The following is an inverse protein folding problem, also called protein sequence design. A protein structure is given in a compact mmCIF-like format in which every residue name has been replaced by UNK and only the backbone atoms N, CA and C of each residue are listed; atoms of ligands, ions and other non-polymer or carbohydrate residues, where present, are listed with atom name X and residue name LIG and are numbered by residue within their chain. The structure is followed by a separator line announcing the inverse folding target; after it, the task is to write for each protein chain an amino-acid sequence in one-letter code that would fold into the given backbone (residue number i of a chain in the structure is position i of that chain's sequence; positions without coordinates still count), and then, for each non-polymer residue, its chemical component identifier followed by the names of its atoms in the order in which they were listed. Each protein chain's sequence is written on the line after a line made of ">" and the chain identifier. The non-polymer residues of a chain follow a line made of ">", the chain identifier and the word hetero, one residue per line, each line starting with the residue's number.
data_IF_205409911065
#
_entry.id   IF_205409911065
#
_cell.length_a   1.000
_cell.length_b   1.000
_cell.length_c   1.000
_cell.angle_alpha   90.00
_cell.angle_beta   90.00
_cell.angle_gamma   90.00
#
_symmetry.space_group_name_H-M   'P 1'
#
loop_
_entity.id
_entity.type
_entity.pdbx_description
1 polymer ?
#
# COMPACT_ATOMS: atom_id res chain seq x y z
N UNK A 1 11.84 34.46 10.85
CA UNK A 1 10.66 34.40 12.28
C UNK A 1 11.56 34.14 13.26
N UNK A 2 11.15 34.27 14.68
CA UNK A 2 12.02 33.98 15.73
C UNK A 2 10.97 32.94 16.48
N UNK A 3 12.09 31.89 17.29
CA UNK A 3 11.27 31.12 18.19
C UNK A 3 11.15 31.64 19.50
N UNK A 4 10.16 31.46 20.31
CA UNK A 4 9.89 31.83 21.54
C UNK A 4 11.13 31.50 22.76
N UNK A 5 12.12 31.00 22.67
CA UNK A 5 13.12 30.37 22.98
C UNK A 5 14.23 31.64 22.80
N UNK A 6 13.89 32.46 21.98
CA UNK A 6 15.09 33.66 21.22
C UNK A 6 15.68 33.52 20.56
N UNK A 7 16.95 31.92 20.11
CA UNK A 7 17.54 31.61 19.88
C UNK A 7 17.27 30.78 18.30
N UNK A 8 16.34 30.06 18.26
CA UNK A 8 15.98 29.68 17.02
C UNK A 8 15.12 30.64 15.96
N UNK A 9 16.07 30.67 14.88
CA UNK A 9 15.20 31.11 13.94
C UNK A 9 14.80 30.69 12.62
N UNK A 10 13.52 30.69 12.21
CA UNK A 10 13.11 29.90 11.07
C UNK A 10 12.36 30.62 9.73
N UNK A 11 12.50 30.34 8.83
CA UNK A 11 12.22 30.71 7.59
C UNK A 11 11.25 29.73 6.83
N UNK A 12 9.70 30.31 6.05
CA UNK A 12 9.13 29.60 5.52
C UNK A 12 9.66 29.51 3.77
N UNK A 13 10.33 28.61 3.34
CA UNK A 13 10.49 28.45 2.24
C UNK A 13 9.57 27.64 0.98
N UNK A 14 8.84 28.22 0.35
CA UNK A 14 8.06 27.83 -0.89
C UNK A 14 9.33 27.70 -2.32
N UNK A 15 9.61 26.51 -3.00
CA UNK A 15 10.25 26.58 -3.58
C UNK A 15 8.96 26.74 -5.21
N UNK A 16 8.87 27.36 -5.97
CA UNK A 16 8.74 27.23 -7.33
C UNK A 16 8.32 25.72 -7.94
N UNK A 17 7.45 24.92 -7.56
CA UNK A 17 7.26 23.84 -8.29
C UNK A 17 6.19 24.01 -9.01
N UNK A 18 6.81 23.41 -10.24
CA UNK A 18 5.53 23.23 -11.55
C UNK A 18 4.12 22.73 -11.29
N UNK A 19 3.00 21.87 -11.99
CA UNK A 19 2.37 21.24 -11.50
C UNK A 19 2.39 20.19 -10.27
N UNK A 20 1.84 19.93 -9.21
CA UNK A 20 1.78 18.88 -8.54
C UNK A 20 1.98 17.69 -8.57
N UNK A 21 2.67 17.25 -10.02
CA UNK A 21 3.43 16.21 -10.37
C UNK A 21 4.49 15.25 -10.00
N UNK A 22 4.73 13.96 -10.18
CA UNK A 22 6.50 13.68 -10.08
C UNK A 22 7.20 14.53 -9.85
N UNK A 23 7.55 15.12 -11.39
CA UNK A 23 8.20 16.01 -11.72
C UNK A 23 8.50 17.01 -10.40
N UNK A 24 7.53 17.76 -10.25
CA UNK A 24 7.47 18.66 -9.40
C UNK A 24 8.05 18.61 -7.89
N UNK A 25 7.43 17.10 -7.27
CA UNK A 25 7.64 16.68 -6.06
C UNK A 25 9.31 16.65 -6.32
N UNK A 26 9.94 16.12 -6.95
CA UNK A 26 11.41 15.78 -7.32
C UNK A 26 12.32 17.27 -7.73
N UNK A 27 11.59 17.94 -7.81
CA UNK A 27 12.16 19.70 -7.95
C UNK A 27 11.78 20.43 -6.99
N UNK A 28 11.20 20.05 -6.04
CA UNK A 28 10.71 20.66 -4.40
C UNK A 28 12.37 19.73 -3.57
N UNK A 29 12.43 18.01 -3.99
CA UNK A 29 13.36 17.49 -3.22
C UNK A 29 15.12 18.10 -3.71
N UNK A 30 14.53 18.53 -4.56
CA UNK A 30 16.44 18.71 -5.77
C UNK A 30 16.53 20.03 -4.55
N UNK A 31 15.63 21.45 -4.74
CA UNK A 31 15.58 22.55 -4.02
C UNK A 31 15.71 22.43 -2.11
N UNK A 32 14.87 21.44 -1.92
CA UNK A 32 15.49 20.98 -0.44
C UNK A 32 17.02 20.48 -0.22
N UNK A 33 17.16 19.78 -0.80
CA UNK A 33 19.07 19.22 -1.31
C UNK A 33 19.84 20.21 -0.96
N UNK A 34 19.33 21.37 -2.27
CA UNK A 34 20.16 22.23 -2.99
C UNK A 34 20.53 23.26 -1.64
N UNK A 35 18.95 23.66 -1.03
CA UNK A 35 19.11 24.59 0.19
C UNK A 35 19.69 24.43 1.13
N UNK A 36 19.73 22.60 1.71
CA UNK A 36 20.42 22.53 2.61
C UNK A 36 21.76 22.43 2.54
N UNK A 37 22.65 22.07 1.65
CA UNK A 37 23.77 22.19 1.34
C UNK A 37 24.27 23.67 1.09
N UNK A 38 23.66 25.00 0.21
CA UNK A 38 23.59 25.91 0.24
C UNK A 38 23.69 27.50 1.79
N UNK A 39 22.68 26.36 2.72
CA UNK A 39 22.80 26.99 4.01
C UNK A 39 23.84 26.80 4.87
N UNK A 40 24.27 25.08 4.84
CA UNK A 40 25.59 25.09 5.83
C UNK A 40 27.27 25.21 4.89
N UNK A 41 27.02 25.74 3.74
CA UNK A 41 28.28 26.62 3.55
C UNK A 41 28.10 27.89 3.90
N UNK A 42 26.84 28.40 3.48
CA UNK A 42 26.68 30.13 4.03
C UNK A 42 26.68 30.29 5.90
N UNK A 43 26.49 29.56 6.72
CA UNK A 43 25.92 29.52 8.04
C UNK A 43 26.85 28.60 8.63
N UNK A 44 28.23 28.62 8.68
CA UNK A 44 28.84 27.24 9.26
C UNK A 44 29.27 27.27 10.71
N UNK A 45 28.80 28.58 11.73
CA UNK A 45 28.93 28.66 12.91
C UNK A 45 27.32 28.02 13.35
N UNK A 46 26.61 28.01 12.87
CA UNK A 46 25.09 28.02 12.65
C UNK A 46 24.47 26.66 12.44
N UNK A 47 23.67 25.88 13.35
CA UNK A 47 22.82 24.71 12.99
C UNK A 47 21.84 24.86 11.80
N UNK A 48 22.29 24.68 10.82
CA UNK A 48 21.16 24.78 10.04
C UNK A 48 20.30 23.41 9.45
N UNK A 49 18.99 23.15 9.80
CA UNK A 49 18.01 22.12 9.25
C UNK A 49 16.89 22.66 8.03
N UNK A 50 16.80 22.06 7.28
CA UNK A 50 15.56 21.84 6.61
C UNK A 50 14.56 21.16 6.75
N UNK A 51 13.29 21.73 7.26
CA UNK A 51 11.97 20.30 7.55
C UNK A 51 10.85 20.92 6.91
N UNK A 52 10.17 19.79 6.37
CA UNK A 52 9.05 19.68 6.33
C UNK A 52 8.21 18.34 5.70
N UNK A 53 7.26 18.58 5.37
CA UNK A 53 6.71 16.79 4.29
C UNK A 53 7.98 16.51 3.22
N UNK A 54 8.12 17.05 2.40
CA UNK A 54 8.68 16.67 1.49
C UNK A 54 10.62 15.86 2.20
N UNK A 55 11.36 17.08 2.99
CA UNK A 55 12.27 16.54 3.28
C UNK A 55 12.49 15.12 4.30
N UNK A 56 11.10 15.19 5.20
CA UNK A 56 10.79 14.13 5.91
C UNK A 56 10.64 12.90 5.19
N UNK A 57 9.70 12.82 3.67
CA UNK A 57 9.77 11.86 3.42
C UNK A 57 11.11 11.09 2.40
N UNK A 58 12.17 12.60 2.29
CA UNK A 58 13.36 11.86 1.22
C UNK A 58 14.07 11.92 2.63
N UNK A 59 14.05 11.67 3.89
CA UNK A 59 14.88 11.25 5.00
C UNK A 59 14.55 9.78 4.97
N UNK A 60 13.31 9.60 4.72
CA UNK A 60 12.45 8.44 5.03
C UNK A 60 13.03 7.19 4.05
N UNK A 61 13.38 7.86 2.89
CA UNK A 61 13.21 7.05 1.42
C UNK A 61 14.59 6.40 1.57
N UNK A 62 15.92 7.69 1.95
CA UNK A 62 17.17 7.46 2.31
C UNK A 62 17.46 6.65 3.46
N UNK A 63 16.71 6.47 4.71
CA UNK A 63 16.97 5.89 5.51
C UNK A 63 16.49 4.57 5.36
N UNK A 64 15.87 4.16 4.22
CA UNK A 64 15.38 2.64 3.83
C UNK A 64 14.73 1.91 5.24
N UNK A 65 14.40 0.89 4.59
CA UNK A 65 13.77 -0.05 5.40
C UNK A 65 15.20 -0.90 6.75
N UNK A 66 15.08 -0.36 8.07
CA UNK A 66 16.35 -0.64 8.73
C UNK A 66 16.44 -1.99 8.77
N UNK A 67 17.91 -2.54 8.87
CA UNK A 67 18.46 -3.90 9.17
C UNK A 67 17.43 -4.97 9.48
N UNK A 68 16.58 -4.33 10.95
CA UNK A 68 15.51 -5.77 11.32
C UNK A 68 14.53 -5.49 10.65
N UNK A 69 13.89 -4.27 9.85
CA UNK A 69 12.74 -4.50 9.13
C UNK A 69 13.02 -5.51 8.04
N UNK A 70 14.15 -5.09 7.23
CA UNK A 70 14.86 -6.02 6.19
C UNK A 70 15.01 -7.34 7.20
N UNK A 71 15.40 -8.28 7.75
CA UNK A 71 15.44 -9.18 8.53
C UNK A 71 13.92 -9.88 8.91
N UNK A 72 12.97 -9.00 9.29
CA UNK A 72 11.71 -9.20 9.63
C UNK A 72 10.96 -9.69 8.13
N UNK A 73 11.01 -8.94 7.14
CA UNK A 73 10.71 -8.90 5.89
C UNK A 73 10.87 -10.37 4.96
N UNK A 74 12.64 -10.76 5.24
CA UNK A 74 13.36 -11.94 5.27
C UNK A 74 12.42 -13.45 5.80
N UNK A 75 12.61 -13.04 7.07
CA UNK A 75 11.84 -14.17 7.73
C UNK A 75 10.28 -14.11 7.37
N UNK A 76 9.70 -13.13 7.46
CA UNK A 76 7.80 -12.97 6.97
C UNK A 76 8.19 -13.92 5.36
N UNK A 77 8.96 -13.65 4.37
CA UNK A 77 8.93 -14.30 3.39
C UNK A 77 9.52 -16.05 2.97
N UNK A 78 10.56 -16.14 4.03
CA UNK A 78 11.02 -17.87 4.28
C UNK A 78 9.76 -18.14 4.95
N UNK A 79 8.89 -17.81 6.09
CA UNK A 79 8.08 -18.07 7.13
C UNK A 79 6.83 -19.09 5.97
N UNK A 80 6.53 -17.52 5.14
CA UNK A 80 5.71 -17.89 3.73
C UNK A 80 5.92 -19.36 2.60
N UNK A 81 7.15 -19.21 2.27
CA UNK A 81 7.87 -20.32 1.94
C UNK A 81 8.15 -21.61 2.85
N UNK A 82 7.99 -21.72 4.07
CA UNK A 82 8.08 -22.78 4.84
C UNK A 82 6.34 -23.10 4.77
N UNK A 83 5.43 -22.07 5.21
CA UNK A 83 3.53 -22.68 4.83
C UNK A 83 3.45 -23.24 3.79
N UNK A 84 4.10 -23.02 2.51
CA UNK A 84 3.12 -23.02 1.00
C UNK A 84 4.01 -24.54 0.90
N UNK A 85 5.19 -24.93 1.41
CA UNK A 85 5.79 -25.83 1.55
C UNK A 85 5.26 -27.16 2.35
N UNK A 86 4.97 -26.99 3.43
CA UNK A 86 3.76 -27.53 4.79
C UNK A 86 2.62 -27.74 4.25
N UNK A 87 1.71 -26.91 3.19
CA UNK A 87 0.47 -27.08 3.03
C UNK A 87 0.43 -28.09 1.52
N UNK A 88 1.71 -27.76 0.25
CA UNK A 88 1.23 -28.53 -0.67
C UNK A 88 2.12 -29.58 -0.79
N UNK A 89 3.06 -29.95 0.36
CA UNK A 89 3.86 -31.21 0.30
C UNK A 89 4.28 -31.96 -0.89
N UNK A 90 4.67 -30.72 -1.76
CA UNK A 90 5.57 -31.11 -2.70
C UNK A 90 5.68 -30.05 -3.57
N UNK A 91 7.41 -30.10 -4.08
CA UNK A 91 7.71 -28.66 -4.71
C UNK A 91 7.19 -28.10 -5.87
N UNK A 92 6.59 -28.76 -6.88
CA UNK A 92 5.82 -28.85 -7.87
C UNK A 92 4.82 -27.89 -7.52
N UNK A 93 3.62 -28.18 -6.19
CA UNK A 93 2.83 -27.85 -5.76
C UNK A 93 3.03 -26.27 -5.08
N UNK A 94 3.93 -25.94 -4.43
CA UNK A 94 4.49 -24.37 -4.15
C UNK A 94 5.26 -23.82 -5.55
N UNK A 95 5.46 -24.13 -6.50
CA UNK A 95 5.77 -23.61 -7.69
C UNK A 95 5.09 -23.41 -8.47
N UNK A 96 4.23 -23.45 -8.48
CA UNK A 96 3.00 -23.45 -9.33
C UNK A 96 2.33 -22.02 -9.10
N UNK A 97 1.95 -21.98 -7.71
CA UNK A 97 0.66 -21.02 -7.33
C UNK A 97 1.96 -19.77 -7.75
N UNK A 98 2.98 -19.81 -7.17
CA UNK A 98 4.37 -18.90 -7.19
C UNK A 98 4.48 -18.54 -8.92
N UNK A 99 4.36 -18.73 -9.62
CA UNK A 99 4.43 -19.03 -11.30
C UNK A 99 3.02 -18.63 -11.56
N UNK A 100 1.77 -18.79 -11.22
CA UNK A 100 0.90 -18.41 -11.35
C UNK A 100 0.68 -16.94 -10.89
N UNK A 101 1.33 -16.63 -9.85
CA UNK A 101 1.30 -15.46 -8.99
C UNK A 101 2.27 -14.02 -10.03
N UNK A 102 3.46 -14.53 -10.11
CA UNK A 102 4.09 -14.24 -11.15
C UNK A 102 3.08 -13.56 -12.27
N UNK A 103 2.75 -14.34 -13.64
CA UNK A 103 2.59 -14.08 -14.51
C UNK A 103 1.58 -13.15 -14.27
N UNK A 104 0.58 -13.23 -13.19
CA UNK A 104 -1.31 -12.28 -13.08
C UNK A 104 0.10 -11.25 -12.54
N UNK A 105 0.91 -10.61 -11.65
CA UNK A 105 1.40 -9.46 -11.61
C UNK A 105 2.35 -8.97 -12.74
N UNK A 106 2.76 -9.41 -13.13
CA UNK A 106 3.38 -9.04 -14.22
C UNK A 106 2.80 -8.69 -15.65
N UNK A 107 1.23 -8.89 -15.57
CA UNK A 107 0.60 -8.81 -16.42
C UNK A 107 -0.31 -7.98 -16.44
N UNK A 108 -0.79 -8.17 -14.67
CA UNK A 108 -1.07 -6.80 -14.18
C UNK A 108 -0.74 -5.75 -14.02
N UNK A 109 0.48 -5.44 -13.61
CA UNK A 109 1.71 -4.50 -13.70
C UNK A 109 1.34 -3.61 -15.26
N UNK A 110 1.49 -4.81 -16.59
CA UNK A 110 2.16 -4.04 -17.45
C UNK A 110 0.40 -3.31 -18.30
N UNK A 111 -0.77 -4.09 -18.02
CA UNK A 111 -1.76 -3.25 -17.85
C UNK A 111 -2.10 -1.93 -17.04
N UNK A 112 -1.80 -1.77 -15.86
CA UNK A 112 -1.71 -0.14 -15.31
C UNK A 112 -0.65 0.28 -15.71
N UNK A 113 0.21 0.24 -16.08
CA UNK A 113 1.27 0.67 -16.91
C UNK A 113 0.26 1.54 -18.30
N UNK A 114 0.10 0.39 -18.73
CA UNK A 114 -0.74 1.43 -20.45
C UNK A 114 -1.70 1.85 -19.74
N UNK A 115 -2.46 1.95 -18.58
CA UNK A 115 -3.65 2.78 -17.96
C UNK A 115 -2.60 3.98 -17.47
N UNK A 116 -1.62 4.20 -17.15
CA UNK A 116 -0.60 4.91 -16.68
C UNK A 116 -0.04 6.17 -17.24
N UNK A 117 -0.23 5.70 -18.59
CA UNK A 117 0.01 6.61 -19.52
C UNK A 117 -1.16 7.88 -19.67
N UNK A 118 -2.43 7.62 -19.54
CA UNK A 118 -3.63 8.41 -19.41
C UNK A 118 -4.35 8.89 -17.91
N UNK A 119 -3.57 8.41 -17.23
CA UNK A 119 -3.89 8.70 -15.95
C UNK A 119 -2.51 8.58 -14.84
N UNK A 120 -3.04 9.69 -13.29
CA UNK A 120 -1.74 9.56 -12.51
C UNK A 120 -1.99 8.24 -11.64
N UNK A 121 -1.12 7.41 -11.86
CA UNK A 121 -1.26 5.90 -10.50
C UNK A 121 -0.35 6.24 -9.50
N UNK A 122 -1.26 5.85 -8.31
CA UNK A 122 -0.67 5.89 -7.26
C UNK A 122 0.66 4.51 -7.11
N UNK A 123 1.56 5.47 -6.56
CA UNK A 123 2.78 4.20 -6.03
C UNK A 123 2.31 2.96 -5.36
N UNK A 124 1.19 2.88 -4.81
CA UNK A 124 0.80 1.56 -3.82
C UNK A 124 0.49 0.29 -5.03
N UNK A 125 0.16 0.65 -5.89
CA UNK A 125 -0.53 -0.03 -6.76
C UNK A 125 1.22 -1.51 -7.19
N UNK A 126 1.84 -0.99 -7.20
CA UNK A 126 3.24 -1.88 -7.17
C UNK A 126 3.39 -2.84 -6.16
N UNK A 127 3.22 -2.36 -5.01
CA UNK A 127 3.34 -3.80 -3.85
C UNK A 127 1.62 -4.24 -3.10
N UNK A 128 0.25 -3.50 -4.13
CA UNK A 128 -1.10 -4.33 -4.13
C UNK A 128 -0.96 -5.26 -4.83
N UNK A 129 -0.47 -5.13 -5.94
CA UNK A 129 -0.35 -5.73 -6.84
C UNK A 129 -0.28 -7.77 -6.52
N UNK A 130 0.97 -7.33 -6.73
CA UNK A 130 2.08 -9.51 -6.51
C UNK A 130 1.59 -10.09 -5.07
N UNK A 131 0.60 -8.69 -3.74
CA UNK A 131 0.37 -9.76 -2.73
C UNK A 131 -0.87 -10.64 -3.39
N UNK A 132 -2.08 -9.30 -3.48
CA UNK A 132 -3.08 -10.09 -4.41
C UNK A 132 -3.01 -11.21 -5.54
N UNK A 133 -2.11 -10.70 -6.14
CA UNK A 133 -2.05 -11.93 -7.00
C UNK A 133 -1.25 -13.25 -6.23
N UNK A 134 -0.70 -13.28 -5.42
CA UNK A 134 -0.34 -14.35 -4.96
C UNK A 134 -1.64 -15.00 -3.67
N UNK A 135 -2.36 -14.42 -3.24
CA UNK A 135 -3.42 -14.71 -2.67
C UNK A 135 -4.09 -15.20 -3.42
N UNK A 136 -4.43 -14.51 -4.96
CA UNK A 136 -5.44 -15.54 -5.53
C UNK A 136 -5.08 -16.69 -6.08
N UNK A 137 -3.58 -16.64 -6.87
CA UNK A 137 -3.11 -17.92 -7.32
C UNK A 137 -2.78 -18.96 -6.11
N UNK A 138 -2.88 -18.95 -4.96
CA UNK A 138 -2.50 -19.99 -3.99
C UNK A 138 -3.93 -20.44 -3.53
N UNK A 139 -5.00 -19.03 -3.07
CA UNK A 139 -5.94 -20.13 -3.28
C UNK A 139 -7.48 -20.76 -4.34
N UNK A 140 -7.00 -20.30 -5.61
CA UNK A 140 -6.89 -21.09 -7.10
C UNK A 140 -6.42 -22.51 -6.83
N UNK A 141 -5.20 -22.28 -6.78
CA UNK A 141 -4.00 -23.98 -6.53
C UNK A 141 -4.84 -24.41 -5.78
N UNK A 142 -5.13 -24.35 -4.64
CA UNK A 142 -5.76 -25.63 -3.46
C UNK A 142 -6.83 -25.66 -3.68
N UNK A 143 -7.83 -25.03 -4.83
CA UNK A 143 -9.06 -26.01 -5.06
C UNK A 143 -9.24 -26.87 -6.12
N UNK A 144 -9.45 -28.39 -5.58
CA UNK A 144 -10.07 -29.69 -6.32
C UNK A 144 -9.97 -29.18 -7.69
N UNK A 145 -9.31 -30.03 -8.70
CA UNK A 145 -9.65 -30.43 -10.39
C UNK A 145 -11.05 -30.39 -10.39
N UNK A 146 -12.15 -29.68 -11.11
CA UNK A 146 -13.64 -29.63 -11.19
C UNK A 146 -13.53 -29.56 -12.24
N UNK A 147 -15.20 -29.37 -13.21
CA UNK A 147 -15.66 -28.20 -13.63
C UNK A 147 -16.11 -26.78 -13.23
N UNK A 148 -14.83 -26.10 -13.49
CA UNK A 148 -14.79 -25.08 -12.64
C UNK A 148 -14.35 -23.81 -13.52
N UNK A 149 -14.05 -24.15 -14.61
CA UNK A 149 -14.50 -22.49 -15.69
C UNK A 149 -15.17 -21.53 -14.93
N UNK A 150 -16.36 -22.09 -15.44
CA UNK A 150 -17.92 -21.32 -15.83
C UNK A 150 -17.49 -20.67 -14.12
N UNK A 151 -17.43 -21.38 -13.05
CA UNK A 151 -17.41 -20.81 -11.49
C UNK A 151 -16.03 -19.53 -11.52
N UNK A 152 -15.15 -19.88 -12.07
CA UNK A 152 -13.91 -19.54 -12.12
C UNK A 152 -14.06 -17.92 -12.91
N UNK A 153 -14.56 -18.19 -13.98
CA UNK A 153 -15.19 -16.38 -14.64
C UNK A 153 -15.98 -16.01 -13.94
N UNK A 154 -16.93 -16.55 -13.67
CA UNK A 154 -18.40 -15.57 -12.58
C UNK A 154 -17.41 -15.49 -11.15
N UNK A 155 -16.35 -15.82 -10.61
CA UNK A 155 -15.92 -14.94 -9.24
C UNK A 155 -15.02 -14.03 -9.96
N UNK A 156 -14.11 -13.93 -11.14
CA UNK A 156 -13.26 -13.44 -11.48
C UNK A 156 -14.44 -11.88 -12.39
N UNK A 157 -15.13 -12.50 -12.22
CA UNK A 157 -15.93 -11.46 -13.20
C UNK A 157 -16.71 -10.57 -12.02
N UNK A 158 -16.90 -11.12 -10.84
CA UNK A 158 -17.61 -10.60 -9.31
C UNK A 158 -16.64 -9.73 -8.64
N UNK A 159 -15.15 -10.31 -8.77
CA UNK A 159 -14.29 -9.73 -8.16
C UNK A 159 -13.63 -8.16 -9.23
N UNK A 160 -13.66 -8.38 -10.26
CA UNK A 160 -13.56 -7.37 -10.95
C UNK A 160 -14.56 -6.10 -10.91
N UNK A 161 -16.27 -6.61 -11.37
CA UNK A 161 -16.94 -5.97 -10.64
C UNK A 161 -16.88 -4.85 -9.72
N UNK A 162 -16.22 -5.44 -8.39
CA UNK A 162 -16.48 -4.60 -7.39
C UNK A 162 -14.73 -3.65 -6.96
N UNK A 163 -13.68 -4.35 -7.87
CA UNK A 163 -12.79 -3.06 -8.00
C UNK A 163 -13.08 -1.88 -8.98
N UNK A 164 -14.26 -2.57 -9.81
CA UNK A 164 -14.96 -1.37 -10.84
C UNK A 164 -15.38 -0.17 -9.99
N UNK A 165 -16.05 -0.85 -9.02
CA UNK A 165 -16.72 0.61 -8.24
C UNK A 165 -15.54 1.62 -7.17
N UNK A 166 -14.51 0.80 -7.48
CA UNK A 166 -13.50 1.80 -6.48
C UNK A 166 -12.84 2.51 -7.58
N UNK A 167 -12.48 1.94 -8.60
CA UNK A 167 -12.16 2.86 -10.01
C UNK A 167 -12.96 4.14 -10.16
N UNK A 168 -14.14 4.00 -9.95
CA UNK A 168 -15.19 5.11 -9.96
C UNK A 168 -14.84 6.45 -9.06
N UNK A 169 -13.90 6.15 -7.98
CA UNK A 169 -13.81 6.94 -6.86
C UNK A 169 -13.19 8.16 -7.27
N UNK A 170 -13.15 9.73 -7.04
CA UNK A 170 -12.66 10.37 -7.23
C UNK A 170 -11.14 10.94 -6.62
N UNK A 171 -10.75 9.88 -5.70
CA UNK A 171 -9.73 10.27 -4.66
C UNK A 171 -8.52 9.23 -5.84
N UNK A 172 -7.61 10.03 -6.29
CA UNK A 172 -6.48 9.57 -7.20
C UNK A 172 -5.83 7.86 -6.54
N UNK A 173 -6.06 7.93 -5.16
CA UNK A 173 -5.45 6.73 -4.38
C UNK A 173 -6.27 5.50 -4.55
N UNK A 174 -7.36 5.62 -4.33
CA UNK A 174 -8.90 4.64 -4.04
C UNK A 174 -9.08 4.33 -5.52
N UNK A 175 -8.88 4.99 -6.40
CA UNK A 175 -9.15 4.65 -7.98
C UNK A 175 -8.08 4.38 -8.83
N UNK A 176 -6.87 4.46 -8.46
CA UNK A 176 -5.61 3.55 -8.41
C UNK A 176 -6.17 2.09 -7.76
N UNK A 177 -6.36 2.09 -7.15
CA UNK A 177 -6.24 0.88 -6.00
C UNK A 177 -7.66 -0.33 -6.91
N UNK A 178 -8.39 0.63 -7.49
CA UNK A 178 -9.42 -0.09 -8.45
C UNK A 178 -9.21 -0.57 -9.63
N UNK A 179 -8.39 0.10 -10.37
CA UNK A 179 -7.89 -0.27 -11.89
C UNK A 179 -6.49 -1.11 -11.05
N UNK A 180 -5.65 -1.06 -10.50
CA UNK A 180 -4.92 -2.60 -9.94
C UNK A 180 -5.69 -3.46 -9.74
N UNK A 181 -6.50 -3.53 -8.72
CA UNK A 181 -7.79 -5.13 -8.45
C UNK A 181 -8.52 -5.36 -10.22
N UNK A 182 -8.64 -4.53 -10.66
CA UNK A 182 -9.37 -4.90 -12.13
C UNK A 182 -8.45 -5.50 -12.91
N UNK A 183 -6.94 -5.33 -13.17
CA UNK A 183 -6.20 -5.71 -13.66
C UNK A 183 -5.86 -7.16 -12.99
N UNK A 184 -5.83 -6.92 -12.14
CA UNK A 184 -5.28 -9.17 -11.35
C UNK A 184 -6.38 -9.85 -11.22
N UNK A 185 -7.68 -9.27 -11.09
CA UNK A 185 -8.77 -9.92 -11.58
C UNK A 185 -8.86 -10.48 -12.48
N UNK A 186 -8.88 -9.84 -13.87
CA UNK A 186 -8.78 -10.04 -15.13
C UNK A 186 -7.83 -10.87 -15.72
N UNK A 187 -6.59 -10.50 -15.31
CA UNK A 187 -5.24 -11.20 -15.79
C UNK A 187 -5.36 -12.44 -14.85
N UNK A 188 -5.85 -12.31 -14.01
CA UNK A 188 -5.69 -13.53 -12.56
C UNK A 188 -6.48 -14.83 -13.53
N UNK A 189 -7.56 -14.18 -13.87
CA UNK A 189 -9.00 -15.21 -14.37
C UNK A 189 -7.90 -15.60 -16.26
N UNK A 190 -7.56 -15.53 -16.63
CA UNK A 190 -6.92 -15.70 -17.90
C UNK A 190 -5.89 -16.40 -17.60
N UNK A 191 -4.97 -16.22 -16.62
CA UNK A 191 -4.17 -17.00 -16.29
C UNK A 191 -3.99 -18.26 -15.15
N UNK A 192 -5.38 -18.02 -14.91
CA UNK A 192 -6.12 -19.30 -13.99
C UNK A 192 -6.96 -20.53 -15.22
N UNK A 193 -7.18 -19.89 -16.45
CA UNK A 193 -8.01 -20.43 -17.16
C UNK A 193 -6.62 -21.21 -18.35
N UNK A 194 -5.62 -20.58 -18.71
CA UNK A 194 -4.76 -20.92 -19.31
C UNK A 194 -3.78 -21.82 -18.58
N UNK A 195 -3.04 -21.23 -17.42
CA UNK A 195 -2.28 -21.78 -17.17
C UNK A 195 -1.70 -22.85 -16.30
N UNK A 196 -3.33 -22.58 -15.69
CA UNK A 196 -3.52 -23.84 -14.11
C UNK A 196 -3.52 -25.15 -15.06
N UNK A 197 -4.51 -25.33 -15.94
CA UNK A 197 -4.73 -26.51 -16.75
C UNK A 197 -2.85 -27.46 -17.03
N UNK A 198 -2.49 -26.18 -17.96
CA UNK A 198 -0.75 -26.81 -18.15
C UNK A 198 0.46 -27.19 -16.97
N UNK A 199 0.23 -26.01 -16.19
CA UNK A 199 0.43 -26.68 -14.69
C UNK A 199 0.09 -28.11 -13.98
N UNK A 200 -1.02 -28.03 -14.00
CA UNK A 200 -1.77 -29.98 -13.27
C UNK A 200 -0.84 -30.45 -14.17
N UNK A 201 -1.03 -30.59 -15.79
CA UNK A 201 -0.58 -31.76 -16.63
C UNK A 201 0.47 -31.99 -16.57
N UNK A 202 1.53 -30.90 -15.96
CA UNK A 202 3.23 -31.03 -15.90
C UNK A 202 3.39 -31.71 -14.06
N UNK A 203 2.91 -31.46 -13.47
CA UNK A 203 2.52 -31.61 -12.06
C UNK A 203 2.22 -33.44 -11.57
N UNK A 204 0.75 -33.29 -12.61
CA UNK A 204 0.16 -34.95 -11.90
C UNK A 204 1.04 -35.49 -13.50
N UNK A 205 1.89 -36.29 -12.75
CA UNK A 205 2.00 -37.89 -13.44
C UNK A 205 0.53 -38.90 -13.24
N UNK A 206 0.80 -39.31 -14.26
CA UNK A 206 -0.63 -40.27 -14.10
C UNK A 206 0.09 -41.57 -12.88
N UNK A 207 -0.53 -41.01 -11.80
CA UNK A 207 -0.88 -41.98 -10.92
C UNK A 207 -1.89 -43.04 -11.17
N UNK A 208 -1.93 -44.52 -11.32
CA UNK A 208 -3.34 -44.92 -11.75
C UNK A 208 -4.12 -44.79 -9.80
N UNK A 209 -4.88 -44.59 -10.64
CA UNK A 209 -6.18 -43.83 -9.15
C UNK A 209 -6.06 -44.79 -7.92
N UNK A 210 -5.29 -44.73 -6.88
CA UNK A 210 -5.94 -44.47 -5.74
C UNK A 210 -7.03 -43.71 -5.79
N UNK A 211 -8.20 -43.77 -6.00
CA UNK A 211 -9.63 -43.74 -5.30
C UNK A 211 -9.21 -43.55 -3.76
N UNK A 212 -8.47 -42.15 -3.34
CA UNK A 212 -8.60 -42.44 -2.26
C UNK A 212 -9.54 -41.27 -1.51
N UNK A 213 -10.68 -42.10 -1.48
CA UNK A 213 -11.69 -41.81 -0.15
C UNK A 213 -10.78 -40.80 0.69
N UNK A 214 -12.10 -39.79 0.07
CA UNK A 214 -11.45 -38.64 0.70
C UNK A 214 -11.87 -39.00 2.20
N UNK A 215 -10.44 -38.97 2.84
CA UNK A 215 -9.88 -39.34 4.04
C UNK A 215 -10.18 -37.87 4.82
N UNK A 216 -11.32 -38.08 5.28
CA UNK A 216 -12.68 -37.10 6.36
C UNK A 216 -11.12 -36.69 7.53
N UNK A 217 -10.49 -36.48 7.57
CA UNK A 217 -9.24 -35.87 8.59
C UNK A 217 -9.53 -34.32 8.43
N UNK A 218 -9.50 -33.57 7.25
CA UNK A 218 -10.10 -32.39 7.44
C UNK A 218 -11.16 -32.14 7.55
N UNK A 219 -12.53 -33.01 7.55
CA UNK A 219 -13.98 -32.98 7.83
C UNK A 219 -14.06 -33.84 9.09
N UNK A 220 -13.63 -34.36 9.63
CA UNK A 220 -13.78 -35.12 11.07
C UNK A 220 -13.55 -33.97 12.08
N UNK A 221 -13.53 -32.72 11.91
CA UNK A 221 -13.75 -31.89 12.85
C UNK A 221 -15.11 -30.83 12.24
N UNK A 222 -15.66 -31.45 11.49
CA UNK A 222 -17.09 -30.86 11.21
C UNK A 222 -17.75 -32.39 11.85
N UNK A 223 -17.81 -32.16 13.10
CA UNK A 223 -18.78 -33.25 14.29
C UNK A 223 -19.67 -31.83 14.17
N UNK A 224 -21.09 -32.62 13.69
CA UNK A 224 -22.36 -31.87 13.10
C UNK A 224 -22.67 -30.62 14.33
N UNK A 225 -21.95 -29.84 14.56
CA UNK A 225 -22.05 -28.57 15.31
C UNK A 225 -23.58 -27.85 14.72
N UNK A 226 -24.41 -28.70 14.73
CA UNK A 226 -25.84 -27.81 14.83
C UNK A 226 -25.92 -26.70 16.15
N UNK A 227 -24.83 -25.25 15.37
CA UNK A 227 -24.62 -24.79 16.33
C UNK A 227 -26.02 -23.68 16.32
N UNK A 228 -26.60 -23.59 18.14
CA UNK A 228 -27.97 -23.17 18.01
C UNK A 228 -27.45 -21.35 17.40
N UNK A 229 -28.52 -20.48 17.34
CA UNK A 229 -28.20 -19.14 16.92
C UNK A 229 -26.95 -18.29 17.58
N UNK A 230 -26.91 -18.71 18.80
CA UNK A 230 -26.05 -18.77 19.89
C UNK A 230 -24.17 -17.93 19.19
N UNK A 231 -23.59 -18.62 18.23
CA UNK A 231 -22.66 -18.23 17.83
C UNK A 231 -22.64 -17.38 16.85
N UNK A 232 -23.91 -17.58 15.91
CA UNK A 232 -23.82 -16.45 14.79
C UNK A 232 -24.24 -15.09 15.19
N UNK A 233 -25.20 -15.27 16.68
CA UNK A 233 -25.55 -14.29 17.55
C UNK A 233 -24.00 -13.22 18.51
N UNK A 234 -23.48 -14.32 18.76
CA UNK A 234 -22.18 -13.90 19.34
C UNK A 234 -21.04 -13.08 18.40
N UNK A 235 -20.92 -13.79 16.92
CA UNK A 235 -20.45 -13.59 15.60
C UNK A 235 -20.46 -11.76 15.28
N UNK A 236 -22.39 -11.84 15.29
CA UNK A 236 -22.38 -10.61 14.68
C UNK A 236 -22.50 -9.37 16.11
N UNK A 237 -22.43 -9.79 17.25
CA UNK A 237 -22.47 -8.80 18.12
C UNK A 237 -20.95 -8.13 18.09
N UNK A 238 -19.50 -9.57 18.20
CA UNK A 238 -18.14 -9.42 17.67
C UNK A 238 -18.11 -8.50 16.78
N UNK A 239 -18.77 -8.41 15.52
CA UNK A 239 -19.15 -7.85 14.58
C UNK A 239 -19.48 -6.25 14.49
N UNK A 240 -20.42 -5.63 15.11
CA UNK A 240 -21.47 -4.83 15.58
C UNK A 240 -20.15 -4.03 16.63
N UNK A 241 -19.32 -4.49 17.75
CA UNK A 241 -18.47 -4.05 18.00
C UNK A 241 -16.81 -3.44 17.53
N UNK A 242 -16.55 -4.23 16.68
CA UNK A 242 -15.80 -3.81 15.88
C UNK A 242 -16.32 -2.73 14.77
N UNK A 243 -17.20 -2.72 14.29
CA UNK A 243 -17.52 -1.42 13.30
C UNK A 243 -18.07 -0.76 14.40
N UNK A 244 -18.07 -0.55 15.42
CA UNK A 244 -18.60 0.13 16.47
C UNK A 244 -17.19 1.04 16.55
N UNK A 245 -15.79 0.52 16.76
CA UNK A 245 -15.19 1.01 16.75
C UNK A 245 -14.55 1.71 15.81
N UNK A 246 -14.70 1.68 14.19
CA UNK A 246 -14.19 2.11 13.34
C UNK A 246 -15.18 3.74 13.11
N UNK A 247 -16.12 3.90 13.79
CA UNK A 247 -16.81 5.07 13.61
C UNK A 247 -15.69 6.10 14.71
N UNK A 248 -14.45 5.81 15.68
CA UNK A 248 -13.60 6.59 16.08
C UNK A 248 -12.25 6.68 14.92
N UNK A 249 -12.31 6.08 14.51
CA UNK A 249 -11.41 6.79 12.91
C UNK A 249 -11.08 8.17 12.89
N UNK A 250 -10.18 8.69 13.00
CA UNK A 250 -9.72 10.04 12.68
C UNK A 250 -9.26 10.08 11.31
N UNK A 251 -9.83 10.67 10.23
CA UNK A 251 -8.97 10.49 9.03
C UNK A 251 -8.71 12.44 9.07
N UNK A 252 -7.34 11.80 8.80
CA UNK A 252 -6.10 13.07 8.85
C UNK A 252 -5.15 12.88 7.85
N UNK A 253 -4.32 13.77 7.68
CA UNK A 253 -2.67 13.56 7.05
C UNK A 253 -1.74 12.56 7.78
N UNK A 254 -1.14 11.77 7.58
CA UNK A 254 0.08 11.68 7.91
C UNK A 254 0.90 12.40 8.97
N UNK A 255 0.52 11.83 10.45
CA UNK A 255 1.40 12.57 11.02
C UNK A 255 3.16 12.22 11.08
N UNK A 256 3.77 13.77 11.22
CA UNK A 256 5.06 13.60 11.32
C UNK A 256 5.85 12.75 11.80
N UNK A 257 5.71 12.18 12.52
CA UNK A 257 6.38 10.33 13.43
C UNK A 257 6.00 9.50 12.76
N UNK A 258 5.29 10.04 11.94
CA UNK A 258 4.85 8.45 11.26
C UNK A 258 5.21 8.14 9.57
N UNK A 259 6.08 9.35 9.28
CA UNK A 259 6.74 9.64 8.04
C UNK A 259 8.15 9.16 8.20
N UNK A 260 8.96 9.55 9.11
CA UNK A 260 10.51 9.38 10.01
C UNK A 260 10.44 9.04 11.65
N UNK A 261 11.43 8.21 11.42
CA UNK A 261 11.70 8.04 13.28
C UNK A 261 12.72 9.01 13.51
N UNK A 262 13.73 9.06 12.52
CA UNK A 262 15.00 9.89 12.69
C UNK A 262 15.48 10.10 11.77
N UNK A 263 16.41 11.33 12.04
CA UNK A 263 16.87 12.02 10.91
C UNK A 263 17.26 13.46 10.84
N UNK A 264 17.91 14.33 10.26
CA UNK A 264 17.90 15.72 9.80
C UNK A 264 16.93 16.59 9.79
N UNK A 265 15.87 16.20 8.70
CA UNK A 265 14.35 16.94 8.66
C UNK A 265 13.75 16.64 10.54
N UNK A 266 13.87 15.90 10.39
CA UNK A 266 13.32 15.29 12.17
C UNK A 266 13.40 16.24 13.22
N UNK A 267 15.23 15.98 13.14
CA UNK A 267 15.76 16.96 14.40
C UNK A 267 15.38 18.18 14.32
N UNK A 268 15.19 18.81 13.07
CA UNK A 268 15.01 20.13 12.55
C UNK A 268 13.42 20.23 13.14
N UNK A 269 12.45 19.42 12.82
CA UNK A 269 11.32 19.51 13.13
C UNK A 269 10.91 19.49 14.82
N UNK A 270 11.09 18.67 15.48
CA UNK A 270 11.54 18.72 17.11
C UNK A 270 12.39 19.89 17.97
N UNK A 271 13.35 20.29 16.94
CA UNK A 271 13.41 21.81 17.33
C UNK A 271 13.09 22.70 17.24
N UNK A 272 11.98 23.04 16.12
CA UNK A 272 10.80 24.07 15.89
C UNK A 272 10.35 23.95 17.00
N UNK A 273 9.26 22.52 17.50
CA UNK A 273 8.50 22.32 18.23
C UNK A 273 8.98 22.70 19.70
N UNK A 274 10.36 22.25 20.04
CA UNK A 274 11.26 22.76 21.69
C UNK A 274 11.20 24.16 21.97
N UNK A 275 11.45 24.66 20.67
CA UNK A 275 11.41 26.28 20.71
C UNK A 275 10.64 27.26 20.51
N UNK A 276 8.80 26.32 21.10
CA UNK A 276 7.68 26.96 21.19
C UNK A 276 7.50 27.32 19.90
N UNK A 277 7.48 26.87 18.75
CA UNK A 277 7.20 27.58 17.25
C UNK A 277 5.57 26.73 17.22
N UNK A 278 4.54 27.66 17.00
CA UNK A 278 3.48 26.99 16.85
C UNK A 278 2.89 26.39 15.68
N UNK A 279 2.11 25.04 15.97
CA UNK A 279 2.03 24.09 15.04
C UNK A 279 1.21 24.72 13.71
N UNK A 280 0.58 25.84 13.92
CA UNK A 280 -0.21 26.57 12.66
C UNK A 280 0.61 27.18 11.89
N UNK A 281 1.90 27.73 12.27
CA UNK A 281 2.81 28.31 11.06
C UNK A 281 3.37 27.19 10.74
N UNK A 282 3.85 26.04 11.10
CA UNK A 282 4.15 24.58 10.23
C UNK A 282 3.21 23.75 9.69
N UNK A 283 1.96 24.40 9.54
CA UNK A 283 0.69 23.88 8.50
C UNK A 283 -0.07 24.87 8.69
N UNK A 284 0.47 25.48 7.79
CA UNK A 284 -0.26 27.07 7.55
C UNK A 284 -1.85 26.51 6.75
N UNK A 285 -2.86 27.46 7.10
CA UNK A 285 -3.96 27.66 6.07
C UNK A 285 -3.55 28.50 5.33
N UNK A 286 -3.52 28.34 3.96
CA UNK A 286 -3.37 28.80 2.59
C UNK A 286 -4.80 29.16 1.92
N UNK A 287 -4.96 30.80 2.15
CA UNK A 287 -6.15 31.55 1.43
C UNK A 287 -5.49 31.99 0.16
N UNK A 288 -6.10 31.28 -1.08
CA UNK A 288 -5.47 31.72 -2.25
C UNK A 288 -6.79 32.74 -2.99
N UNK A 289 -5.65 33.62 -3.02
CA UNK A 289 -6.59 34.72 -3.64
C UNK A 289 -6.62 34.58 -5.08
N UNK A 290 -7.78 35.67 -6.24
CA UNK A 290 -7.62 35.91 -7.38
C UNK A 290 -6.85 37.44 -7.83
N UNK A 291 -5.93 36.87 -9.18
CA UNK A 291 -4.90 37.57 -9.02
C UNK A 291 -5.63 39.09 -9.58
N UNK A 292 -4.87 39.85 -8.77
CA UNK A 292 -5.44 41.25 -8.47
C UNK A 292 -6.08 41.56 -7.56
N UNK A 293 -6.63 40.55 -6.46
CA UNK A 293 -7.49 41.06 -5.16
C UNK A 293 -5.98 41.58 -4.22
N UNK A 294 -6.77 42.62 -3.49
CA UNK A 294 -5.67 43.12 -2.25
C UNK A 294 -5.74 41.91 -0.90
N UNK A 295 -4.44 41.37 -0.53
CA UNK A 295 -4.36 40.52 0.57
C UNK A 295 -4.43 41.51 2.09
N UNK A 296 -4.17 42.60 1.67
CA UNK A 296 -4.86 43.22 2.98
C UNK A 296 -6.05 43.48 3.39
N UNK A 297 -6.78 43.60 2.20
CA UNK A 297 -8.62 43.94 2.42
C UNK A 297 -8.70 42.79 2.97
N UNK A 298 -8.58 41.16 2.97
CA UNK A 298 -9.26 40.26 2.40
C UNK A 298 -8.53 39.93 3.92
N UNK A 299 -7.92 40.11 4.51
CA UNK A 299 -7.40 39.79 6.20
C UNK A 299 -8.26 40.32 6.80
N UNK A 300 -8.03 41.46 6.63
CA UNK A 300 -9.45 42.44 7.40
C UNK A 300 -10.99 42.19 7.58
N UNK A 301 -11.41 41.03 6.87
CA UNK A 301 -12.63 40.26 7.05
C UNK A 301 -12.34 39.21 7.62
#
# INVERSE_FOLDING_TARGET
>A
FLGGDGRTVYALVYPGAGAPDLAGLTAVEEAAVSLRADLRSALPEARVEVTGVLPLQHDSAVAGPGAVALAVKAACALGLLVLLALVFRSAAGVLAPLLLAGVTSVGALVLVEAVAGFTEISFVVVYLVPVTALVLAVHRWAQPPGPGERSAVVAGAAGAAACAVLALFPAPFLRSVGVAGLAVWTVGTAAALTLTPVLRSLTTRPRPTERREPTDGAAAGRAGWRSGPVPALAGLVLLVLAVGTATQLRVGNPEAHALVASGPARDGLDRLASAGVPSGVLNPLEVLLPGGADPEAAAAR
#
